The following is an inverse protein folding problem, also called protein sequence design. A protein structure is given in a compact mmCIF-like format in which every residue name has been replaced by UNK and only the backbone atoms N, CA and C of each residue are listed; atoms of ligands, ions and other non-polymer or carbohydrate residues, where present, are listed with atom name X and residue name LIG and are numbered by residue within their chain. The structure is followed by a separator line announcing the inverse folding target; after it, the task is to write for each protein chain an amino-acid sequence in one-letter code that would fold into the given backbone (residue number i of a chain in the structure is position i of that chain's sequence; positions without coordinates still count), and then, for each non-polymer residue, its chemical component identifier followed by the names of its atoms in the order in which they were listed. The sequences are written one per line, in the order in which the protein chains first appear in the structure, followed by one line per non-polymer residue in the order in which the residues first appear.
data_IF_791848644984
#
_entry.id   IF_791848644984
#
_cell.length_a   1.000
_cell.length_b   1.000
_cell.length_c   1.000
_cell.angle_alpha   90.00
_cell.angle_beta   90.00
_cell.angle_gamma   90.00
#
_symmetry.space_group_name_H-M   'P 1'
#
loop_
_entity.id
_entity.type
_entity.pdbx_description
1 polymer ?
#
# COMPACT_ATOMS: atom_id res chain seq x y z
N UNK A 1 -1.25 -13.98 8.76
CA UNK A 1 -0.31 -13.15 7.84
C UNK A 1 0.10 -13.56 6.91
N UNK A 2 -0.22 -14.40 6.22
CA UNK A 2 0.14 -14.33 4.42
C UNK A 2 -0.66 -12.80 3.81
N UNK A 3 -1.84 -12.64 4.21
CA UNK A 3 -2.47 -11.29 3.66
C UNK A 3 -2.01 -10.44 3.56
N UNK A 4 -1.10 -10.01 4.78
CA UNK A 4 -0.67 -8.63 4.47
C UNK A 4 0.59 -8.45 3.56
N UNK A 5 1.50 -9.90 3.63
CA UNK A 5 2.74 -9.93 2.80
C UNK A 5 2.01 -9.73 1.23
N UNK A 6 0.92 -10.75 0.83
CA UNK A 6 0.20 -10.41 -0.45
C UNK A 6 0.28 -9.20 -1.01
N UNK A 7 -0.27 -8.16 -0.17
CA UNK A 7 -0.88 -6.81 -0.46
C UNK A 7 0.02 -5.83 -0.28
N UNK A 8 1.20 -6.47 0.53
CA UNK A 8 2.09 -5.29 0.65
C UNK A 8 3.34 -5.66 -0.95
N UNK A 9 3.09 -7.33 -1.32
CA UNK A 9 3.53 -7.35 -2.77
C UNK A 9 2.97 -6.59 -3.64
N UNK A 10 1.88 -6.85 -3.50
CA UNK A 10 0.78 -5.98 -4.91
C UNK A 10 0.94 -4.67 -4.58
N UNK A 11 0.95 -3.57 -3.87
CA UNK A 11 1.29 -2.15 -3.84
C UNK A 11 2.22 -2.01 -3.76
N UNK A 12 3.68 -2.75 -4.00
CA UNK A 12 4.86 -2.48 -4.57
C UNK A 12 4.97 -1.94 -5.28
N UNK A 13 4.51 -3.42 -6.03
CA UNK A 13 4.67 -3.90 -8.08
C UNK A 13 3.73 -2.34 -8.33
N UNK A 14 2.78 -2.39 -7.87
CA UNK A 14 1.63 -1.29 -8.47
C UNK A 14 2.37 0.38 -8.35
N UNK A 15 3.08 0.56 -7.18
CA UNK A 15 3.43 1.68 -6.84
C UNK A 15 5.16 1.93 -7.94
N UNK A 16 5.88 0.62 -8.49
CA UNK A 16 7.01 0.53 -8.95
C UNK A 16 8.32 0.80 -7.99
N UNK A 17 8.05 1.27 -6.64
CA UNK A 17 8.92 1.47 -5.30
C UNK A 17 9.07 0.51 -4.21
N UNK A 18 10.50 0.80 -3.93
CA UNK A 18 10.90 0.08 -2.80
C UNK A 18 10.19 0.58 -1.71
N UNK A 19 9.60 -0.75 -0.78
CA UNK A 19 9.20 -0.77 0.81
C UNK A 19 9.24 -1.82 1.57
N UNK A 20 9.17 -1.62 2.56
CA UNK A 20 9.01 -2.73 4.09
C UNK A 20 7.94 -3.17 4.32
N UNK A 21 8.30 -4.52 4.78
CA UNK A 21 6.98 -4.66 6.02
C UNK A 21 7.68 -4.80 7.32
N UNK A 22 7.46 -3.83 8.06
CA UNK A 22 7.83 -3.89 9.55
C UNK A 22 6.63 -3.80 10.16
N UNK A 23 6.79 -5.08 11.56
CA UNK A 23 5.77 -4.82 12.31
C UNK A 23 4.48 -4.91 11.95
N UNK A 24 4.18 -5.35 10.92
CA UNK A 24 2.73 -5.58 10.32
C UNK A 24 2.34 -4.51 9.37
N UNK A 25 3.18 -3.24 9.61
CA UNK A 25 2.94 -1.82 8.42
C UNK A 25 4.06 -2.06 7.25
N UNK A 26 3.29 -1.81 6.16
CA UNK A 26 3.68 -1.72 5.10
C UNK A 26 4.40 -0.56 4.93
N UNK A 27 5.71 -0.21 4.92
CA UNK A 27 6.37 1.22 4.50
C UNK A 27 6.71 1.24 2.88
N UNK A 28 5.85 2.24 2.32
CA UNK A 28 6.22 2.49 0.53
C UNK A 28 6.88 3.65 0.75
N UNK A 29 8.02 3.80 0.14
CA UNK A 29 9.08 5.09 -0.61
C UNK A 29 8.09 5.81 -1.61
N UNK A 30 8.46 7.41 -1.45
CA UNK A 30 7.86 7.87 -2.63
C UNK A 30 6.09 8.49 -2.32
N UNK A 31 5.99 9.27 -2.79
CA UNK A 31 4.41 10.04 -3.33
C UNK A 31 3.59 9.02 -4.23
N UNK A 32 3.32 8.17 -3.25
CA UNK A 32 2.12 7.44 -4.17
C UNK A 32 0.79 7.23 -3.54
N UNK A 33 0.20 7.95 -3.01
CA UNK A 33 -0.89 8.13 -2.42
C UNK A 33 -1.98 8.03 -3.25
N UNK A 34 -2.00 8.57 -4.11
CA UNK A 34 -3.13 8.48 -4.86
C UNK A 34 -3.32 7.16 -5.67
N UNK A 35 -2.19 7.03 -6.24
CA UNK A 35 -2.35 5.52 -6.37
C UNK A 35 -3.02 4.43 -5.75
N UNK A 36 -1.93 4.36 -4.34
CA UNK A 36 -2.58 3.64 -3.47
C UNK A 36 -3.74 3.64 -3.17
N UNK A 37 -4.33 4.97 -2.92
CA UNK A 37 -6.10 4.78 -2.65
C UNK A 37 -7.24 4.50 -3.89
N UNK A 38 -6.43 4.74 -5.12
CA UNK A 38 -7.32 3.82 -6.14
C UNK A 38 -7.40 2.50 -6.51
N UNK A 39 -6.37 1.93 -6.02
CA UNK A 39 -5.65 0.42 -5.72
C UNK A 39 -6.57 -0.63 -4.37
N UNK A 40 -6.20 0.61 -3.65
CA UNK A 40 -6.93 -0.08 -2.06
C UNK A 40 -8.72 0.10 -2.53
N UNK A 41 -9.29 0.72 -2.99
CA UNK A 41 -10.17 1.59 -3.48
C UNK A 41 -11.29 0.19 -4.12
N UNK A 42 -10.36 0.06 -5.17
CA UNK A 42 -10.91 -0.94 -6.38
C UNK A 42 -10.93 -2.56 -5.63
N UNK A 43 -9.94 -2.80 -4.79
CA UNK A 43 -9.55 -3.96 -4.20
C UNK A 43 -10.83 -3.99 -3.00
N UNK A 44 -11.34 -2.66 -2.68
CA UNK A 44 -12.89 -2.75 -2.28
C UNK A 44 -12.62 -2.56 -0.44
N UNK A 45 -11.08 -1.68 -0.38
CA UNK A 45 -10.98 -1.48 1.06
C UNK A 45 -11.08 -0.11 1.05
N UNK A 46 -11.28 0.45 2.29
CA UNK A 46 -11.74 1.70 3.36
C UNK A 46 -10.32 2.09 3.40
N UNK A 47 -9.98 2.94 2.05
CA UNK A 47 -8.77 3.97 2.64
C UNK A 47 -8.90 5.18 3.11
N UNK A 48 -8.29 5.77 3.94
CA UNK A 48 -8.09 7.29 4.37
C UNK A 48 -6.81 7.78 4.24
N UNK A 49 -6.21 8.42 3.20
CA UNK A 49 -5.39 9.46 2.92
C UNK A 49 -5.36 9.85 4.68
N UNK A 50 -3.68 10.13 5.43
CA UNK A 50 -3.69 10.72 6.52
C UNK A 50 -2.63 11.95 6.06
N UNK A 51 -2.27 12.55 6.45
CA UNK A 51 -2.33 13.99 5.71
C UNK A 51 -3.36 15.06 5.13
N UNK A 52 -3.06 16.44 6.31
CA UNK A 52 -4.40 17.57 5.43
C UNK A 52 -3.14 18.58 5.78
#
# INVERSE_FOLDING_TARGET
EAALKTLAKQLKQKCSTGGTIKDGVIEIQGDHRDTLKAELEKLGHTVKLAGG
#
